data_IF_888520868446
#
_entry.id   IF_888520868446
#
_cell.length_a   1.000
_cell.length_b   1.000
_cell.length_c   1.000
_cell.angle_alpha   90.00
_cell.angle_beta   90.00
_cell.angle_gamma   90.00
#
_symmetry.space_group_name_H-M   'P 1'
#
loop_
_entity.id
_entity.type
_entity.pdbx_description
1 polymer ?
#
# COMPACT_ATOMS: atom_id res chain seq x y z
N UNK A 1 -6.66 34.05 18.58
CA UNK A 1 -5.85 32.78 18.57
C UNK A 1 -6.64 32.24 17.11
N UNK A 2 -5.86 31.60 16.52
CA UNK A 2 -6.51 31.28 14.78
C UNK A 2 -6.98 29.56 15.25
N UNK A 3 -7.49 29.39 15.90
CA UNK A 3 -8.09 28.22 16.88
C UNK A 3 -9.00 27.13 15.90
N UNK A 4 -8.13 25.74 16.51
CA UNK A 4 -8.38 24.42 15.98
C UNK A 4 -9.95 24.45 16.54
N UNK A 5 -11.05 24.35 15.15
CA UNK A 5 -12.27 24.48 15.40
C UNK A 5 -12.85 22.93 15.18
N UNK A 6 -13.47 22.32 15.97
CA UNK A 6 -14.24 21.21 15.70
C UNK A 6 -15.57 21.01 14.69
N UNK A 7 -15.55 20.98 13.65
CA UNK A 7 -16.66 20.71 13.14
C UNK A 7 -17.54 19.07 12.83
N UNK A 8 -18.96 19.21 12.96
CA UNK A 8 -19.75 17.75 13.41
C UNK A 8 -20.64 18.56 12.56
N UNK A 9 -21.22 17.22 11.35
CA UNK A 9 -22.37 17.28 11.10
C UNK A 9 -22.68 16.20 10.88
N UNK A 10 -24.18 15.50 10.59
CA UNK A 10 -24.78 14.33 10.40
C UNK A 10 -24.94 13.68 9.06
N UNK A 11 -24.18 12.76 8.51
CA UNK A 11 -24.84 12.22 7.50
C UNK A 11 -24.81 10.92 7.52
N UNK A 12 -26.58 10.60 6.69
CA UNK A 12 -26.64 9.46 6.91
C UNK A 12 -27.51 8.61 8.12
N UNK A 13 -27.14 9.52 9.17
CA UNK A 13 -27.53 9.11 10.50
C UNK A 13 -26.49 9.02 11.31
N UNK A 14 -25.40 9.06 10.39
CA UNK A 14 -23.73 8.90 11.39
C UNK A 14 -23.25 9.98 11.27
N UNK A 15 -22.56 10.60 13.14
CA UNK A 15 -22.32 11.59 13.40
C UNK A 15 -20.69 11.87 12.74
N UNK A 16 -20.30 12.48 11.84
CA UNK A 16 -18.87 12.84 11.19
C UNK A 16 -18.39 14.15 11.83
N UNK A 17 -17.08 13.86 12.28
CA UNK A 17 -16.54 15.17 12.94
C UNK A 17 -15.23 15.30 12.71
N UNK A 18 -14.86 16.72 12.45
CA UNK A 18 -13.36 17.31 11.61
C UNK A 18 -12.87 18.01 12.26
N UNK A 19 -11.33 18.59 12.45
CA UNK A 19 -10.96 19.58 12.80
C UNK A 19 -10.53 20.75 11.48
N UNK A 20 -10.86 21.96 11.85
CA UNK A 20 -10.50 23.20 10.79
C UNK A 20 -9.28 23.34 11.47
N UNK A 21 -8.23 23.97 11.29
CA UNK A 21 -6.97 24.12 11.54
C UNK A 21 -6.45 25.22 10.47
N UNK A 22 -5.73 26.46 11.33
CA UNK A 22 -5.45 27.14 10.13
C UNK A 22 -3.72 26.83 10.21
N UNK A 23 -2.86 26.53 8.91
CA UNK A 23 -1.78 25.89 8.77
C UNK A 23 -1.19 27.63 8.68
N UNK A 24 0.49 27.66 9.01
CA UNK A 24 1.24 27.83 8.69
C UNK A 24 1.50 28.70 7.31
N UNK A 25 1.14 28.02 6.48
CA UNK A 25 0.99 28.14 4.88
C UNK A 25 -0.08 29.05 4.18
N UNK A 26 -0.79 29.47 5.32
CA UNK A 26 -1.91 30.81 5.03
C UNK A 26 -3.22 29.60 4.57
N UNK A 27 -3.28 28.62 4.52
CA UNK A 27 -4.49 27.31 4.41
C UNK A 27 -4.97 26.98 5.15
N UNK A 28 -6.27 26.76 5.29
CA UNK A 28 -7.15 26.21 6.40
C UNK A 28 -7.13 24.37 6.20
N UNK A 29 -6.96 23.54 6.81
CA UNK A 29 -6.56 22.19 6.85
C UNK A 29 -7.70 21.90 7.49
N UNK A 30 -8.94 20.88 6.83
CA UNK A 30 -9.70 20.23 7.25
C UNK A 30 -9.31 18.57 7.66
N UNK A 31 -9.40 18.56 8.57
CA UNK A 31 -9.12 16.48 8.81
C UNK A 31 -10.20 16.14 9.65
N UNK A 32 -10.78 14.64 8.71
CA UNK A 32 -11.81 13.90 9.36
C UNK A 32 -11.11 12.96 10.48
N UNK A 33 -11.93 12.78 12.17
CA UNK A 33 -11.46 12.06 12.59
C UNK A 33 -12.38 11.26 13.77
N UNK A 34 -13.68 11.51 13.19
CA UNK A 34 -15.10 10.89 13.52
C UNK A 34 -15.89 10.37 12.19
N UNK A 35 -16.17 8.94 11.67
CA UNK A 35 -15.92 7.40 12.71
C UNK A 35 -14.65 7.22 12.89
N UNK A 36 -13.53 7.32 12.03
CA UNK A 36 -12.81 6.73 11.47
C UNK A 36 -11.55 6.66 12.15
N UNK A 37 -10.96 6.30 12.98
CA UNK A 37 -9.43 6.64 13.86
C UNK A 37 -8.42 6.43 12.46
N UNK A 38 -7.64 7.84 12.68
CA UNK A 38 -6.37 8.12 12.37
C UNK A 38 -6.43 9.72 11.10
N UNK A 39 -5.22 9.46 10.80
CA UNK A 39 -4.74 10.48 9.87
C UNK A 39 -5.82 11.13 8.54
N UNK A 40 -6.96 11.61 8.81
CA UNK A 40 -7.70 11.45 7.77
C UNK A 40 -7.80 12.60 6.85
N UNK A 41 -7.09 12.33 5.55
CA UNK A 41 -7.11 13.38 4.17
C UNK A 41 -7.46 14.80 5.01
N UNK A 42 -5.90 15.39 4.53
CA UNK A 42 -6.25 16.85 4.36
C UNK A 42 -6.61 17.48 3.41
N UNK A 43 -7.75 18.44 3.32
CA UNK A 43 -8.33 19.34 2.37
C UNK A 43 -8.27 21.06 2.32
N UNK A 44 -6.82 21.21 1.66
CA UNK A 44 -6.80 22.42 1.43
C UNK A 44 -7.46 23.54 0.99
N UNK A 45 -8.44 25.00 1.23
CA UNK A 45 -8.72 25.49 0.56
C UNK A 45 -8.16 27.04 0.37
N UNK A 46 -8.60 27.40 -0.77
CA UNK A 46 -8.15 28.97 -0.93
C UNK A 46 -8.60 30.53 0.19
N UNK A 47 -7.49 30.75 0.62
CA UNK A 47 -8.00 31.93 1.22
C UNK A 47 -8.82 32.68 1.35
N UNK A 48 -10.00 33.23 2.79
CA UNK A 48 -10.11 34.92 2.89
C UNK A 48 -9.50 35.51 3.73
N UNK A 49 -9.31 36.41 3.91
CA UNK A 49 -8.51 37.76 4.65
C UNK A 49 -9.44 38.31 5.98
N UNK A 50 -9.10 38.03 7.04
CA UNK A 50 -10.03 38.93 8.41
C UNK A 50 -9.46 40.31 7.86
N UNK A 51 -10.74 40.72 8.80
CA UNK A 51 -11.74 40.54 9.12
C UNK A 51 -12.61 39.82 8.47
N UNK A 52 -13.29 38.69 9.25
CA UNK A 52 -14.13 38.11 8.78
C UNK A 52 -15.36 38.83 9.07
N UNK A 53 -16.54 39.35 8.08
CA UNK A 53 -18.27 39.59 8.46
C UNK A 53 -18.59 37.79 9.10
N UNK A 54 -19.65 38.30 10.03
CA UNK A 54 -20.22 36.96 10.59
C UNK A 54 -20.89 36.32 9.09
N UNK A 55 -21.11 36.69 8.12
CA UNK A 55 -21.54 35.59 6.97
C UNK A 55 -20.05 35.42 6.50
N UNK A 56 -19.17 35.71 6.31
CA UNK A 56 -17.98 35.15 6.06
C UNK A 56 -17.31 34.05 6.78
N UNK A 57 -17.88 33.92 8.22
CA UNK A 57 -18.05 32.77 8.82
C UNK A 57 -18.95 31.95 8.84
N UNK A 58 -19.93 32.39 8.34
CA UNK A 58 -20.98 31.22 8.13
C UNK A 58 -21.01 30.10 6.76
N UNK A 59 -20.22 31.34 5.66
CA UNK A 59 -19.27 30.58 4.38
C UNK A 59 -18.43 29.41 4.79
N UNK A 60 -17.44 29.95 5.29
CA UNK A 60 -16.23 28.87 5.91
C UNK A 60 -16.77 27.94 6.80
N UNK A 61 -17.75 27.63 7.61
CA UNK A 61 -18.30 26.55 7.91
C UNK A 61 -19.39 25.76 7.45
N UNK A 62 -20.02 26.13 6.42
CA UNK A 62 -20.56 25.43 5.80
C UNK A 62 -19.93 24.72 4.01
N UNK A 63 -18.79 25.59 4.37
CA UNK A 63 -17.80 25.34 3.04
C UNK A 63 -17.13 24.15 3.85
N UNK A 64 -16.98 23.73 5.08
CA UNK A 64 -15.67 22.84 5.55
C UNK A 64 -17.07 21.58 6.43
N UNK A 65 -18.65 21.82 5.86
CA UNK A 65 -18.87 21.06 6.12
C UNK A 65 -19.29 20.08 5.43
N UNK A 66 -19.55 20.83 4.01
CA UNK A 66 -19.66 20.12 2.44
C UNK A 66 -18.26 19.51 2.57
N UNK A 67 -16.95 19.94 2.90
CA UNK A 67 -15.95 19.12 2.69
C UNK A 67 -15.88 17.85 3.37
N UNK A 68 -16.58 17.79 4.66
CA UNK A 68 -16.68 16.66 5.51
C UNK A 68 -17.34 15.41 5.24
N UNK A 69 -18.27 16.04 4.71
CA UNK A 69 -19.19 14.87 3.96
C UNK A 69 -18.49 14.59 2.56
N UNK A 70 -17.82 15.26 1.93
CA UNK A 70 -17.03 14.49 0.93
C UNK A 70 -16.02 13.71 1.36
N UNK A 71 -15.06 13.82 2.45
CA UNK A 71 -14.16 12.87 2.67
C UNK A 71 -15.02 12.04 3.57
N UNK A 72 -16.12 11.96 4.11
CA UNK A 72 -16.76 10.83 4.50
C UNK A 72 -17.29 9.83 2.92
N UNK A 73 -17.82 10.20 2.55
CA UNK A 73 -18.34 9.53 1.42
C UNK A 73 -17.03 8.69 0.33
N UNK A 74 -15.53 9.33 0.52
CA UNK A 74 -14.56 9.33 -0.14
C UNK A 74 -14.37 7.94 0.89
N UNK A 75 -14.20 7.90 1.76
CA UNK A 75 -13.24 7.01 3.56
C UNK A 75 -14.42 5.82 2.61
N UNK A 76 -16.06 5.85 3.05
CA UNK A 76 -17.06 5.01 2.67
C UNK A 76 -16.50 4.06 0.86
N UNK A 77 -16.45 4.98 0.17
CA UNK A 77 -15.54 4.49 -1.13
C UNK A 77 -14.70 3.39 -1.05
N UNK A 78 -14.05 3.92 -0.73
CA UNK A 78 -12.35 3.69 -0.03
C UNK A 78 -12.73 2.12 0.76
N UNK A 79 -13.55 2.41 1.90
CA UNK A 79 -14.20 0.62 2.12
C UNK A 79 -14.53 -0.40 1.65
N UNK A 80 -15.66 0.05 0.56
CA UNK A 80 -16.07 -0.70 -0.48
C UNK A 80 -15.05 -1.27 -1.02
N UNK A 81 -13.95 -0.70 -1.93
CA UNK A 81 -12.85 -1.03 -2.52
C UNK A 81 -11.91 -1.78 -1.83
N UNK A 82 -11.63 -1.96 -0.28
CA UNK A 82 -11.02 -2.72 0.95
C UNK A 82 -11.34 -4.35 0.44
N UNK A 83 -12.35 -4.58 0.45
CA UNK A 83 -12.26 -6.37 0.41
C UNK A 83 -12.11 -6.89 -1.05
N UNK A 84 -12.56 -5.86 -1.52
CA UNK A 84 -11.59 -6.35 -3.47
C UNK A 84 -10.80 -6.64 -3.89
N UNK A 85 -10.00 -5.57 -2.89
CA UNK A 85 -8.31 -5.37 -3.13
C UNK A 85 -8.30 -6.94 -2.30
N UNK A 86 -8.20 -6.73 -0.72
CA UNK A 86 -7.82 -8.11 -0.06
C UNK A 86 -8.22 -9.79 -1.13
N UNK A 87 -9.43 -9.51 -1.67
CA UNK A 87 -9.52 -10.82 -2.51
C UNK A 87 -8.37 -11.30 -3.46
N UNK A 88 -8.20 -9.69 -4.24
CA UNK A 88 -7.30 -9.81 -5.36
C UNK A 88 -6.12 -10.34 -5.11
N UNK A 89 -5.71 -9.50 -3.84
CA UNK A 89 -4.51 -9.71 -3.41
C UNK A 89 -4.36 -11.43 -2.85
N UNK A 90 -5.07 -12.18 -2.37
CA UNK A 90 -5.02 -13.24 -1.75
C UNK A 90 -5.21 -13.94 -3.42
N UNK A 91 -5.77 -14.45 -4.19
CA UNK A 91 -5.47 -14.85 -5.70
C UNK A 91 -4.20 -14.22 -6.42
N UNK A 92 -3.83 -13.24 -5.93
CA UNK A 92 -2.52 -12.87 -6.84
C UNK A 92 -1.31 -13.94 -6.24
N UNK A 93 -1.51 -13.66 -4.85
CA UNK A 93 -0.61 -14.43 -4.02
C UNK A 93 -0.34 -16.16 -4.22
N UNK A 94 -1.64 -16.41 -4.35
CA UNK A 94 -1.84 -18.22 -4.84
C UNK A 94 -1.45 -18.20 -6.35
N UNK A 95 -1.21 -17.52 -7.16
CA UNK A 95 -0.37 -17.02 -8.48
C UNK A 95 0.98 -16.82 -8.60
N UNK A 96 1.11 -16.42 -7.46
CA UNK A 96 2.87 -16.20 -7.63
C UNK A 96 3.11 -17.62 -6.90
N UNK A 97 2.36 -17.98 -5.99
CA UNK A 97 3.02 -19.25 -5.30
C UNK A 97 3.13 -20.42 -6.55
N UNK A 98 2.49 -20.26 -7.35
CA UNK A 98 2.55 -21.36 -8.43
C UNK A 98 3.66 -21.27 -8.88
N UNK A 99 4.47 -19.79 -9.26
CA UNK A 99 5.79 -19.98 -9.85
C UNK A 99 7.27 -20.83 -8.84
N UNK A 100 7.31 -21.99 -8.85
CA UNK A 100 8.32 -22.88 -7.80
C UNK A 100 9.77 -22.16 -7.98
N UNK A 101 10.20 -21.06 -6.88
CA UNK A 101 11.20 -20.90 -6.40
C UNK A 101 11.92 -21.46 -5.31
N UNK A 102 13.10 -22.02 -5.46
CA UNK A 102 13.55 -23.11 -4.26
C UNK A 102 13.55 -21.88 -3.04
N UNK A 103 13.78 -22.26 -1.96
CA UNK A 103 14.01 -21.67 -0.47
C UNK A 103 15.49 -21.41 -0.60
N UNK A 104 15.77 -20.41 0.17
CA UNK A 104 17.59 -21.23 0.41
C UNK A 104 18.17 -22.01 1.60
N UNK A 105 16.76 -22.82 2.35
CA UNK A 105 17.04 -23.66 2.88
C UNK A 105 16.78 -24.64 1.78
N UNK A 106 16.53 -25.28 0.77
CA UNK A 106 15.36 -26.34 -0.33
C UNK A 106 17.10 -26.39 -1.52
N UNK A 107 17.43 -24.43 -1.70
CA UNK A 107 18.60 -24.05 -2.29
C UNK A 107 19.95 -25.28 -1.54
N UNK A 108 20.18 -25.57 -0.16
CA UNK A 108 21.09 -25.68 0.42
C UNK A 108 21.17 -27.23 0.13
N UNK A 109 19.68 -27.85 0.71
CA UNK A 109 19.59 -29.26 0.37
C UNK A 109 20.08 -30.20 -1.05
N UNK A 110 19.42 -29.23 -2.06
CA UNK A 110 19.68 -29.56 -3.51
C UNK A 110 21.15 -29.32 -3.73
N UNK A 111 22.04 -28.47 -2.93
CA UNK A 111 23.70 -28.27 -3.78
C UNK A 111 24.49 -29.22 -2.72
N UNK A 112 24.20 -29.94 -0.98
CA UNK A 112 24.49 -30.70 -0.27
C UNK A 112 24.33 -31.71 -1.33
N UNK A 113 23.18 -32.56 -1.78
CA UNK A 113 22.93 -33.54 -2.42
C UNK A 113 23.81 -33.76 -3.60
N UNK A 114 24.08 -32.38 -4.27
CA UNK A 114 24.75 -32.79 -5.38
C UNK A 114 26.14 -33.14 -5.39
N UNK A 115 26.83 -32.12 -4.12
CA UNK A 115 27.79 -32.48 -3.55
C UNK A 115 28.45 -33.69 -3.27
N UNK A 116 27.37 -34.14 -2.75
CA UNK A 116 27.22 -36.03 -2.20
C UNK A 116 27.49 -36.53 -3.46
N UNK A 117 26.82 -36.50 -4.53
CA UNK A 117 26.74 -37.68 -5.70
C UNK A 117 28.17 -37.38 -6.39
N UNK A 118 28.63 -36.33 -6.34
CA UNK A 118 30.07 -36.33 -7.24
C UNK A 118 31.06 -36.66 -6.16
N UNK A 119 31.14 -36.61 -5.20
CA UNK A 119 32.04 -37.32 -3.77
C UNK A 119 32.10 -38.78 -3.85
N UNK A 120 30.83 -39.71 -4.14
CA UNK A 120 30.35 -40.56 -4.04
C UNK A 120 30.37 -41.32 -5.84
N UNK A 121 31.01 -40.18 -6.64
CA UNK A 121 31.37 -40.67 -7.75
C UNK A 121 30.34 -41.25 -8.68
N UNK A 122 29.02 -40.69 -8.18
CA UNK A 122 28.02 -41.02 -8.96
C UNK A 122 27.53 -40.08 -10.37
N UNK A 123 28.33 -38.54 -10.13
CA UNK A 123 28.29 -37.60 -11.15
C UNK A 123 29.68 -37.18 -11.15
N UNK A 124 29.95 -36.86 -12.94
CA UNK A 124 31.41 -35.88 -13.06
C UNK A 124 31.04 -34.49 -12.78
N UNK A 125 32.69 -34.01 -12.25
CA UNK A 125 32.45 -32.52 -12.21
C UNK A 125 32.18 -31.53 -13.47
N UNK A 126 32.11 -31.75 -14.46
CA UNK A 126 31.60 -31.11 -15.65
C UNK A 126 30.01 -31.10 -15.69
N UNK A 127 29.38 -32.54 -15.20
CA UNK A 127 28.22 -32.53 -14.96
C UNK A 127 27.46 -31.81 -13.58
N UNK A 128 28.12 -31.85 -13.14
CA UNK A 128 28.42 -31.19 -11.90
C UNK A 128 27.87 -29.37 -12.01
N UNK A 129 28.68 -29.17 -12.65
CA UNK A 129 29.48 -27.42 -12.69
C UNK A 129 27.79 -26.99 -13.52
N UNK A 130 27.58 -27.93 -14.72
CA UNK A 130 26.36 -27.40 -15.34
C UNK A 130 24.70 -27.79 -14.76
N UNK A 131 25.18 -28.73 -14.17
CA UNK A 131 23.62 -28.85 -13.30
C UNK A 131 23.62 -27.68 -12.39
N UNK A 132 24.13 -27.28 -11.91
CA UNK A 132 24.51 -25.90 -11.01
C UNK A 132 24.31 -24.97 -11.55
N UNK A 133 24.74 -24.48 -12.73
CA UNK A 133 24.79 -23.39 -13.72
C UNK A 133 23.12 -23.30 -14.46
N UNK A 134 22.63 -24.49 -14.81
CA UNK A 134 21.34 -25.08 -15.11
C UNK A 134 20.45 -24.52 -14.64
N UNK A 135 20.40 -25.16 -12.87
CA UNK A 135 19.38 -24.62 -11.80
C UNK A 135 19.81 -23.77 -11.14
N UNK A 136 20.74 -22.76 -11.19
CA UNK A 136 20.58 -21.32 -10.88
C UNK A 136 20.02 -20.26 -11.91
N UNK A 137 20.63 -20.28 -13.15
CA UNK A 137 19.81 -19.52 -14.32
C UNK A 137 18.43 -19.90 -14.41
N UNK A 138 17.63 -21.30 -14.26
CA UNK A 138 16.39 -21.11 -13.93
C UNK A 138 15.58 -20.74 -12.88
N UNK A 139 16.58 -20.66 -11.40
CA UNK A 139 15.60 -19.55 -10.14
C UNK A 139 15.88 -18.72 -10.66
N UNK A 140 16.79 -17.59 -11.18
CA UNK A 140 16.82 -16.25 -11.38
C UNK A 140 15.92 -16.13 -12.04
N UNK A 141 15.46 -16.95 -13.44
CA UNK A 141 14.47 -16.37 -14.33
C UNK A 141 13.40 -16.83 -13.84
N UNK A 142 12.54 -17.77 -13.14
CA UNK A 142 11.56 -18.03 -11.99
C UNK A 142 11.40 -16.52 -11.38
N UNK A 143 12.33 -16.36 -10.51
CA UNK A 143 12.59 -15.26 -9.53
C UNK A 143 12.27 -13.61 -10.70
N UNK A 144 13.04 -13.76 -11.59
CA UNK A 144 12.69 -12.30 -12.31
C UNK A 144 10.87 -12.59 -12.71
N UNK A 145 10.70 -13.38 -12.97
CA UNK A 145 9.24 -13.79 -13.38
C UNK A 145 7.94 -13.13 -12.21
N UNK A 146 8.33 -13.48 -10.74
CA UNK A 146 7.46 -13.15 -9.71
C UNK A 146 8.08 -11.70 -9.51
N UNK A 147 8.79 -11.37 -9.55
CA UNK A 147 8.80 -9.83 -9.12
C UNK A 147 8.40 -9.11 -10.44
N UNK A 148 8.57 -9.40 -11.57
CA UNK A 148 7.37 -8.87 -12.83
C UNK A 148 6.26 -8.56 -12.28
N UNK A 149 5.62 -9.89 -12.36
CA UNK A 149 3.59 -9.85 -11.80
C UNK A 149 3.57 -9.28 -10.67
N UNK A 150 4.49 -8.74 -9.34
CA UNK A 150 4.17 -8.36 -8.50
C UNK A 150 4.30 -6.80 -8.80
N UNK A 151 5.01 -6.31 -9.85
CA UNK A 151 5.32 -4.77 -10.52
C UNK A 151 4.24 -4.66 -11.28
N UNK A 152 3.89 -5.75 -12.14
CA UNK A 152 2.65 -5.13 -12.77
C UNK A 152 0.91 -5.61 -11.84
N UNK A 153 0.89 -6.08 -10.87
CA UNK A 153 -0.27 -6.56 -9.70
C UNK A 153 0.19 -4.73 -9.08
N UNK A 154 0.90 -4.72 -8.55
CA UNK A 154 1.11 -3.19 -7.59
C UNK A 154 0.42 -1.93 -8.62
N UNK A 155 1.35 -2.34 -10.17
CA UNK A 155 0.84 -0.84 -10.69
C UNK A 155 -0.75 -0.57 -11.01
N UNK A 156 -1.37 -1.16 -11.34
CA UNK A 156 -2.74 -1.48 -11.33
C UNK A 156 -3.52 -1.02 -9.75
N UNK A 157 -2.62 -1.23 -8.92
CA UNK A 157 -3.72 -0.74 -7.40
C UNK A 157 -2.85 0.56 -6.86
N UNK A 158 -1.76 0.61 -6.67
CA UNK A 158 -0.67 1.64 -6.10
C UNK A 158 -0.11 2.46 -7.15
N UNK A 159 -0.81 3.12 -8.42
CA UNK A 159 -0.16 4.10 -9.40
C UNK A 159 1.17 4.87 -8.89
N UNK A 160 1.04 5.48 -7.26
CA UNK A 160 1.67 6.65 -7.21
C UNK A 160 3.03 6.02 -7.04
N UNK A 161 2.82 4.99 -5.84
CA UNK A 161 3.93 3.88 -6.01
C UNK A 161 5.40 3.24 -7.11
N UNK A 162 4.82 4.16 -8.12
CA UNK A 162 5.48 3.74 -9.07
C UNK A 162 6.97 3.58 -9.35
N UNK A 163 7.85 5.33 -9.11
CA UNK A 163 8.35 6.06 -8.49
C UNK A 163 9.63 4.85 -7.48
N UNK A 164 9.25 3.64 -6.62
CA UNK A 164 9.88 3.02 -6.23
C UNK A 164 10.75 1.38 -6.39
N UNK A 165 10.12 1.91 -7.82
CA UNK A 165 10.73 0.23 -8.41
C UNK A 165 12.31 -0.33 -8.25
N UNK A 166 13.01 0.74 -8.31
CA UNK A 166 14.13 0.73 -7.96
C UNK A 166 15.02 0.59 -6.60
N UNK A 167 14.26 0.74 -5.72
CA UNK A 167 14.98 0.72 -4.15
C UNK A 167 14.13 -0.37 -3.10
N UNK A 168 13.13 -1.20 -3.99
CA UNK A 168 12.91 -2.44 -3.05
C UNK A 168 12.75 -3.46 -3.84
N UNK A 169 12.23 -5.19 -3.19
CA UNK A 169 11.74 -6.03 -3.99
C UNK A 169 10.58 -5.81 -3.48
N UNK A 170 9.68 -5.96 -4.92
CA UNK A 170 8.01 -6.05 -5.12
C UNK A 170 7.67 -7.22 -4.12
N UNK A 171 8.14 -8.25 -4.29
CA UNK A 171 7.64 -9.95 -3.65
C UNK A 171 7.73 -9.32 -2.03
N UNK A 172 8.59 -8.59 -1.66
CA UNK A 172 8.63 -8.63 -0.35
C UNK A 172 7.98 -7.26 0.33
N UNK A 173 7.52 -6.49 -0.68
CA UNK A 173 6.30 -5.94 -0.22
C UNK A 173 5.09 -6.03 -0.59
N UNK A 174 4.91 -7.12 -1.37
CA UNK A 174 3.52 -7.84 -1.50
C UNK A 174 3.16 -8.70 -0.12
N UNK A 175 4.35 -9.53 -0.12
CA UNK A 175 4.16 -10.18 1.33
C UNK A 175 4.07 -9.52 2.48
N UNK A 176 4.64 -8.37 3.00
CA UNK A 176 4.67 -7.72 4.18
C UNK A 176 2.65 -6.72 3.96
N UNK A 177 2.01 -6.91 2.85
CA UNK A 177 1.24 -6.54 2.98
C UNK A 177 0.10 -7.49 3.02
N UNK A 178 0.34 -8.81 2.89
CA UNK A 178 -0.62 -9.68 2.64
C UNK A 178 -0.77 -10.25 4.40
N UNK A 179 0.53 -10.48 4.90
CA UNK A 179 0.81 -10.94 6.56
C UNK A 179 0.18 -10.04 7.42
N UNK A 180 0.53 -8.66 7.03
CA UNK A 180 0.16 -7.67 8.65
C UNK A 180 -0.65 -6.44 8.04
N UNK A 181 -1.73 -6.99 7.11
CA UNK A 181 -3.07 -6.65 6.98
C UNK A 181 -2.45 -4.30 6.96
N UNK A 182 -1.67 -4.25 6.77
CA UNK A 182 -1.48 -2.92 6.84
C UNK A 182 -1.98 -2.01 5.36
N UNK A 183 -3.35 -2.53 4.63
CA UNK A 183 -4.31 -1.75 4.48
C UNK A 183 -4.54 -0.84 4.67
N UNK A 184 -4.44 -0.56 5.81
CA UNK A 184 -5.06 0.33 6.95
C UNK A 184 -4.25 2.19 7.34
N UNK A 185 -3.08 1.77 6.53
CA UNK A 185 -2.28 3.00 6.35
C UNK A 185 -1.24 3.56 5.09
N UNK A 186 -2.69 3.30 4.07
CA UNK A 186 -3.07 4.00 3.05
C UNK A 186 -4.04 4.60 3.44
#
# INVERSE_FOLDING_TARGET
MLGVRTIEIEVEGIPVKGTLQWSTQSLYQLELYAPYSGPVYTFSFPKLFPPFQEETLSEIEQNAKSHLRTLFYKCESLKKEIPKFETAIKEFWLDLQSIPVLSPSEWKEKNEFLKQALQEGYMDHDIYEKTIFDLTTVMEKKQNEREKRCESFLSQYLPEFSHLQNHFSWIRFCYEFTEKKHLLLL
#
